data_IF_166311946917
#
_entry.id   IF_166311946917
#
_cell.length_a   1.000
_cell.length_b   1.000
_cell.length_c   1.000
_cell.angle_alpha   90.00
_cell.angle_beta   90.00
_cell.angle_gamma   90.00
#
_symmetry.space_group_name_H-M   'P 1'
#
loop_
_entity.id
_entity.type
_entity.pdbx_description
1 polymer ?
#
# COMPACT_ATOMS: atom_id res chain seq x y z
N UNK A 1 6.80 29.00 -0.09
CA UNK A 1 6.16 29.93 0.00
C UNK A 1 4.96 30.30 -1.06
N UNK A 2 3.65 30.08 -0.52
CA UNK A 2 2.08 29.83 -1.13
C UNK A 2 2.06 31.05 -2.05
N UNK A 3 1.73 30.79 -3.05
CA UNK A 3 1.34 32.05 -4.18
C UNK A 3 -0.29 32.10 -4.40
N UNK A 4 -0.33 33.22 -4.11
CA UNK A 4 -2.05 33.88 -4.27
C UNK A 4 -1.78 34.70 -5.45
N UNK A 5 -3.13 34.50 -6.17
CA UNK A 5 -3.50 35.18 -7.36
C UNK A 5 -4.34 35.96 -6.83
N UNK A 6 -4.23 37.65 -7.07
CA UNK A 6 -5.55 38.46 -6.91
C UNK A 6 -5.84 39.07 -7.43
N UNK A 7 -7.26 38.70 -7.71
CA UNK A 7 -7.76 39.39 -9.29
C UNK A 7 -9.28 40.08 -8.91
N UNK A 8 -9.09 41.38 -9.11
CA UNK A 8 -10.12 42.54 -8.69
C UNK A 8 -9.78 44.06 -9.51
N UNK A 9 -11.06 44.52 -10.03
CA UNK A 9 -10.51 45.38 -10.94
C UNK A 9 -9.93 47.10 -10.23
N UNK A 10 -10.57 46.54 -8.81
CA UNK A 10 -10.26 48.33 -7.66
C UNK A 10 -8.81 48.16 -7.37
N UNK A 11 -7.72 48.62 -7.72
CA UNK A 11 -6.53 49.05 -7.89
C UNK A 11 -6.02 49.39 -5.98
N UNK A 12 -6.84 49.44 -5.06
CA UNK A 12 -6.92 49.99 -3.80
C UNK A 12 -7.32 48.84 -3.30
N UNK A 13 -8.17 47.71 -3.58
CA UNK A 13 -8.41 46.41 -2.85
C UNK A 13 -7.40 45.61 -3.04
N UNK A 14 -6.85 45.93 -4.21
CA UNK A 14 -5.68 45.00 -4.68
C UNK A 14 -4.28 45.21 -4.10
N UNK A 15 -4.03 46.42 -3.50
CA UNK A 15 -2.82 46.42 -2.92
C UNK A 15 -2.76 46.06 -1.35
N UNK A 16 -4.34 46.66 -1.04
CA UNK A 16 -4.59 46.57 0.69
C UNK A 16 -4.62 45.17 0.85
N UNK A 17 -5.24 43.97 -0.06
CA UNK A 17 -5.13 42.35 -0.15
C UNK A 17 -3.66 42.18 -0.08
N UNK A 18 -3.20 42.77 -1.12
CA UNK A 18 -2.04 42.11 -1.48
C UNK A 18 -0.33 42.24 0.12
N UNK A 19 -0.97 44.13 0.44
CA UNK A 19 -0.22 44.13 1.53
C UNK A 19 -0.51 42.80 2.74
N UNK A 20 -1.51 42.54 3.07
CA UNK A 20 -2.13 41.81 4.08
C UNK A 20 -1.61 40.51 4.06
N UNK A 21 -1.59 39.88 3.06
CA UNK A 21 -1.31 38.60 2.47
C UNK A 21 0.56 38.10 2.56
N UNK A 22 0.96 39.59 2.16
CA UNK A 22 2.63 39.70 2.06
C UNK A 22 2.91 39.83 3.12
N UNK A 23 2.54 40.18 4.33
CA UNK A 23 2.92 40.52 5.68
C UNK A 23 3.02 38.89 6.32
N UNK A 24 2.00 38.13 5.98
CA UNK A 24 2.08 36.39 6.17
C UNK A 24 2.79 35.67 5.71
N UNK A 25 3.77 36.22 4.61
CA UNK A 25 4.87 35.38 4.28
C UNK A 25 4.29 34.34 2.63
N UNK A 26 3.18 35.37 2.03
CA UNK A 26 2.64 34.43 1.40
C UNK A 26 3.17 35.25 -0.26
N UNK A 27 3.21 34.91 -1.08
CA UNK A 27 3.53 35.61 -2.47
C UNK A 27 2.29 35.81 -3.19
N UNK A 28 2.12 37.10 -3.48
CA UNK A 28 1.14 37.46 -4.16
C UNK A 28 1.21 38.16 -5.67
N UNK A 29 0.55 37.62 -6.83
CA UNK A 29 0.41 38.16 -7.96
C UNK A 29 -1.35 38.80 -8.06
N UNK A 30 -1.43 39.88 -8.48
CA UNK A 30 -2.24 40.75 -8.88
C UNK A 30 -2.63 41.14 -10.52
N UNK A 31 -3.93 40.94 -10.56
CA UNK A 31 -4.49 40.97 -11.53
C UNK A 31 -5.70 41.90 -12.11
N UNK A 32 -5.88 42.79 -13.01
CA UNK A 32 -6.72 44.09 -12.97
C UNK A 32 -7.95 43.61 -13.82
N UNK A 33 -7.77 42.05 -14.51
CA UNK A 33 -9.29 41.60 -15.47
C UNK A 33 -8.54 40.54 -15.50
N UNK A 34 -10.28 39.73 -16.54
CA UNK A 34 -9.44 38.26 -16.93
C UNK A 34 -8.08 38.32 -18.04
N UNK A 35 -7.86 38.79 -18.67
CA UNK A 35 -6.89 38.17 -19.55
C UNK A 35 -5.26 38.34 -19.19
N UNK A 36 -5.19 39.34 -17.77
CA UNK A 36 -4.31 39.37 -17.52
C UNK A 36 -4.10 38.17 -16.17
N UNK A 37 -5.46 38.01 -15.37
CA UNK A 37 -5.50 37.15 -14.72
C UNK A 37 -4.97 35.61 -15.22
N UNK A 38 -5.68 35.15 -16.03
CA UNK A 38 -4.98 34.12 -17.10
C UNK A 38 -3.94 33.83 -17.94
N UNK A 39 -3.38 34.72 -17.97
CA UNK A 39 -1.82 34.61 -18.35
C UNK A 39 -0.62 34.49 -16.95
N UNK A 40 -1.12 35.39 -16.51
CA UNK A 40 -0.39 35.35 -14.68
C UNK A 40 -0.50 33.45 -14.38
N UNK A 41 -1.72 33.09 -14.32
CA UNK A 41 -1.95 31.72 -14.10
C UNK A 41 -2.00 30.54 -14.59
N UNK A 42 -1.11 31.12 -16.14
CA UNK A 42 -0.62 29.91 -16.90
C UNK A 42 0.87 30.06 -16.79
N UNK A 43 1.33 31.19 -16.24
CA UNK A 43 2.80 31.22 -16.30
C UNK A 43 3.31 30.73 -14.78
N UNK A 44 2.34 31.25 -13.84
CA UNK A 44 2.96 30.68 -12.45
C UNK A 44 2.14 29.61 -12.06
N UNK A 45 2.94 28.64 -10.82
CA UNK A 45 2.35 27.69 -10.50
C UNK A 45 1.49 28.52 -9.18
N UNK A 46 -0.07 28.84 -8.85
CA UNK A 46 -0.54 29.89 -8.10
C UNK A 46 -1.38 28.40 -7.06
N UNK A 47 -1.44 28.57 -5.65
CA UNK A 47 -1.74 28.10 -4.71
C UNK A 47 -2.92 27.94 -4.66
N UNK A 48 -3.54 29.41 -4.22
CA UNK A 48 -4.49 29.81 -4.36
C UNK A 48 -5.42 31.08 -4.55
N UNK A 49 -6.54 31.51 -5.59
CA UNK A 49 -7.30 32.65 -5.96
C UNK A 49 -8.24 33.35 -5.24
N UNK A 50 -8.01 34.56 -5.18
CA UNK A 50 -8.91 35.44 -4.34
C UNK A 50 -9.53 36.18 -6.07
N UNK A 51 -10.73 36.28 -5.96
CA UNK A 51 -11.47 36.51 -7.05
C UNK A 51 -12.67 37.24 -7.22
N UNK A 52 -12.63 38.92 -7.42
CA UNK A 52 -13.42 39.58 -7.51
C UNK A 52 -15.00 39.34 -8.83
N UNK A 53 -16.32 39.07 -7.95
CA UNK A 53 -18.07 38.21 -8.88
C UNK A 53 -17.47 39.71 -9.52
N UNK A 54 -17.27 40.82 -9.69
CA UNK A 54 -17.79 42.21 -10.32
C UNK A 54 -16.42 42.62 -11.15
N UNK A 55 -15.88 42.24 -12.55
CA UNK A 55 -14.83 43.14 -12.97
C UNK A 55 -15.29 44.07 -14.23
N UNK A 56 -15.56 45.24 -13.82
CA UNK A 56 -15.30 46.47 -14.71
C UNK A 56 -14.20 45.96 -16.13
N UNK A 57 -14.94 46.52 -17.47
CA UNK A 57 -13.83 46.59 -17.91
C UNK A 57 -13.00 45.15 -18.62
N UNK A 58 -13.43 44.08 -18.39
CA UNK A 58 -13.18 42.60 -18.50
C UNK A 58 -14.09 42.20 -19.62
N UNK A 59 -13.01 41.06 -20.03
CA UNK A 59 -13.90 39.78 -20.83
C UNK A 59 -14.60 39.15 -20.12
N UNK A 60 -14.38 38.84 -19.12
CA UNK A 60 -15.15 38.02 -18.93
C UNK A 60 -15.49 38.30 -17.53
N UNK A 61 -16.27 37.98 -16.48
CA UNK A 61 -16.78 38.41 -14.92
C UNK A 61 -16.40 37.25 -14.30
N UNK A 62 -16.15 37.14 -12.73
CA UNK A 62 -15.81 36.71 -11.89
C UNK A 62 -16.33 34.96 -11.78
N UNK A 63 -17.23 34.99 -12.49
CA UNK A 63 -18.30 33.67 -12.10
C UNK A 63 -17.70 32.96 -13.93
N UNK A 64 -17.80 33.58 -14.67
CA UNK A 64 -17.06 33.15 -15.72
C UNK A 64 -15.62 32.52 -15.42
N UNK A 65 -14.97 33.55 -15.12
CA UNK A 65 -13.28 33.27 -14.98
C UNK A 65 -13.21 32.01 -13.97
N UNK A 66 -14.12 31.84 -13.00
CA UNK A 66 -14.38 30.67 -12.27
C UNK A 66 -14.28 28.89 -13.13
N UNK A 67 -15.57 29.21 -13.89
CA UNK A 67 -15.86 27.76 -14.59
C UNK A 67 -15.05 27.76 -15.54
N UNK A 68 -13.83 28.91 -16.63
CA UNK A 68 -13.12 28.74 -17.37
C UNK A 68 -11.89 27.80 -16.16
N UNK A 69 -11.51 28.13 -15.16
CA UNK A 69 -10.17 27.93 -14.32
C UNK A 69 -10.77 26.11 -13.75
N UNK A 70 -12.03 25.80 -13.77
CA UNK A 70 -12.67 24.85 -12.74
C UNK A 70 -12.51 23.63 -13.87
N UNK A 71 -12.76 23.78 -15.53
CA UNK A 71 -13.07 22.86 -16.64
C UNK A 71 -11.38 22.23 -16.38
N UNK A 72 -10.18 22.51 -16.36
CA UNK A 72 -9.08 21.50 -16.13
C UNK A 72 -7.89 21.93 -15.02
N UNK A 73 -8.75 22.76 -14.30
CA UNK A 73 -7.52 23.06 -12.90
C UNK A 73 -8.31 23.04 -11.40
N UNK A 74 -7.97 22.14 -10.51
CA UNK A 74 -8.26 22.08 -9.11
C UNK A 74 -7.89 23.09 -8.53
N UNK A 75 -7.49 24.34 -8.59
CA UNK A 75 -6.80 25.30 -7.26
C UNK A 75 -8.01 25.98 -6.63
N UNK A 76 -7.90 26.00 -5.56
CA UNK A 76 -8.69 26.29 -4.82
C UNK A 76 -9.29 28.30 -4.95
N UNK A 77 -10.17 28.35 -5.27
CA UNK A 77 -10.79 29.66 -5.56
C UNK A 77 -11.97 30.41 -4.17
N UNK A 78 -11.41 31.35 -3.89
CA UNK A 78 -12.44 32.46 -2.88
C UNK A 78 -12.91 33.67 -3.67
N UNK A 79 -14.45 33.40 -3.88
CA UNK A 79 -14.78 34.55 -4.68
C UNK A 79 -15.08 35.94 -3.37
N UNK A 80 -14.72 37.38 -3.70
CA UNK A 80 -14.90 38.38 -2.64
C UNK A 80 -16.15 38.87 -3.69
N UNK A 81 -17.35 39.89 -3.31
CA UNK A 81 -18.22 40.79 -3.89
C UNK A 81 -18.62 41.60 -3.00
N UNK A 82 -18.91 43.10 -3.26
CA UNK A 82 -19.71 43.39 -2.86
C UNK A 82 -21.11 44.04 -2.21
N UNK A 83 -21.82 43.18 -3.19
CA UNK A 83 -23.34 43.29 -3.42
C UNK A 83 -23.52 41.37 -3.17
N UNK A 84 -23.23 41.26 -2.23
CA UNK A 84 -23.29 39.71 -1.88
C UNK A 84 -24.67 39.56 -1.16
N UNK A 85 -25.66 38.72 -2.15
CA UNK A 85 -26.77 37.88 -1.79
C UNK A 85 -26.52 36.35 -1.18
N UNK A 86 -27.20 36.55 -0.63
CA UNK A 86 -27.63 34.28 -0.28
C UNK A 86 -27.98 33.69 -1.50
N UNK A 87 -28.04 34.00 -2.47
CA UNK A 87 -28.22 33.17 -3.61
C UNK A 87 -27.15 32.92 -4.80
N UNK A 88 -26.73 34.64 -4.40
CA UNK A 88 -25.37 34.60 -5.34
C UNK A 88 -24.06 33.43 -4.57
N UNK A 89 -23.96 33.54 -3.10
CA UNK A 89 -23.14 33.10 -2.52
C UNK A 89 -23.27 31.49 -2.68
N UNK A 90 -24.45 30.92 -2.47
CA UNK A 90 -24.75 29.67 -2.94
C UNK A 90 -24.17 29.28 -4.11
N UNK A 91 -24.99 29.93 -5.09
CA UNK A 91 -23.77 29.69 -6.39
C UNK A 91 -22.66 29.87 -7.10
N UNK A 92 -21.97 30.46 -6.31
CA UNK A 92 -21.07 30.44 -6.52
C UNK A 92 -20.08 28.99 -5.78
N UNK A 93 -20.42 28.72 -4.61
CA UNK A 93 -20.50 27.46 -4.01
C UNK A 93 -20.56 26.71 -5.08
N UNK A 94 -21.74 26.25 -5.53
CA UNK A 94 -21.94 25.36 -6.58
C UNK A 94 -21.67 24.76 -7.48
N UNK A 95 -20.69 26.28 -8.19
CA UNK A 95 -20.08 26.58 -9.23
C UNK A 95 -18.47 26.03 -9.28
N UNK A 96 -18.07 25.53 -7.54
CA UNK A 96 -17.15 24.96 -7.47
C UNK A 96 -16.13 26.13 -6.53
N UNK A 97 -16.45 27.18 -6.40
CA UNK A 97 -15.66 28.27 -4.97
C UNK A 97 -15.72 27.47 -3.79
N UNK A 98 -14.20 27.56 -2.96
CA UNK A 98 -14.47 26.84 -2.16
C UNK A 98 -14.71 27.86 -0.94
N UNK A 99 -14.65 29.30 -0.90
CA UNK A 99 -15.45 30.38 0.08
C UNK A 99 -15.81 31.15 -0.60
N UNK A 100 -17.10 31.92 0.06
CA UNK A 100 -17.23 33.41 -0.39
C UNK A 100 -17.19 34.41 0.64
N UNK A 101 -16.56 35.54 0.02
CA UNK A 101 -16.38 36.98 1.35
C UNK A 101 -16.86 38.20 1.18
N UNK A 102 -17.82 38.38 1.79
CA UNK A 102 -18.71 39.99 1.07
C UNK A 102 -17.40 41.29 1.54
N UNK A 103 -17.48 42.00 0.69
CA UNK A 103 -16.69 43.29 0.79
C UNK A 103 -17.67 44.42 1.74
N UNK A 104 -17.23 45.16 2.95
CA UNK A 104 -15.88 45.17 3.06
C UNK A 104 -15.90 43.69 4.06
N UNK A 105 -14.68 43.51 4.70
CA UNK A 105 -14.09 42.89 5.11
C UNK A 105 -13.12 43.12 6.07
N UNK A 106 -12.50 42.49 7.26
CA UNK A 106 -11.56 42.67 7.82
C UNK A 106 -10.10 42.12 7.46
N UNK A 107 -8.88 42.28 7.89
CA UNK A 107 -8.01 41.13 7.45
C UNK A 107 -8.20 40.30 8.12
N UNK A 108 -8.41 40.02 9.70
CA UNK A 108 -8.73 38.60 10.23
C UNK A 108 -9.39 37.84 9.20
N UNK A 109 -10.66 38.16 8.86
CA UNK A 109 -11.80 37.32 8.28
C UNK A 109 -11.05 37.17 6.77
N UNK A 110 -10.37 38.16 5.72
CA UNK A 110 -9.38 37.56 4.86
C UNK A 110 -8.31 36.52 5.09
N UNK A 111 -7.87 36.79 6.42
CA UNK A 111 -6.74 35.61 6.45
C UNK A 111 -7.25 33.95 6.64
N UNK A 112 -7.83 33.79 7.48
CA UNK A 112 -8.57 32.73 8.37
C UNK A 112 -9.58 32.19 7.55
N UNK A 113 -10.38 32.91 6.32
CA UNK A 113 -10.52 32.36 5.12
C UNK A 113 -9.36 31.36 4.01
N UNK A 114 -8.72 32.60 3.97
CA UNK A 114 -7.28 31.72 2.96
C UNK A 114 -6.60 30.97 3.93
N UNK A 115 -6.60 30.34 5.46
CA UNK A 115 -5.53 29.98 5.75
C UNK A 115 -6.56 28.62 5.98
N UNK A 116 -8.27 28.89 6.15
CA UNK A 116 -9.22 27.67 5.86
C UNK A 116 -8.79 26.81 4.60
N UNK A 117 -8.79 28.09 4.02
CA UNK A 117 -8.93 27.23 2.40
C UNK A 117 -8.06 26.40 2.16
N UNK A 118 -6.50 27.00 2.26
CA UNK A 118 -5.34 26.63 2.12
C UNK A 118 -5.27 24.62 2.67
N UNK A 119 -5.77 24.61 3.85
CA UNK A 119 -5.43 23.74 4.59
C UNK A 119 -6.66 22.83 4.82
N UNK A 120 -7.87 22.99 4.31
CA UNK A 120 -8.97 22.02 3.66
C UNK A 120 -7.91 21.07 2.59
N UNK A 121 -7.73 21.92 1.04
CA UNK A 121 -7.42 21.39 -0.14
C UNK A 121 -5.92 20.85 -0.10
N UNK A 122 -4.95 21.32 1.50
CA UNK A 122 -3.99 20.19 1.84
C UNK A 122 -4.18 19.09 2.17
N UNK A 123 -5.89 19.09 2.94
CA UNK A 123 -6.15 17.79 3.79
C UNK A 123 -6.79 16.62 2.20
N UNK A 124 -7.62 17.65 1.82
CA UNK A 124 -7.69 16.84 0.71
C UNK A 124 -6.81 16.02 -0.04
N UNK A 125 -6.01 17.02 -0.90
CA UNK A 125 -4.85 16.33 -1.48
C UNK A 125 -4.28 15.05 -0.98
N UNK A 126 -3.56 15.38 -0.10
CA UNK A 126 -3.57 14.43 1.41
C UNK A 126 -4.50 13.07 1.52
N UNK A 127 -5.30 13.23 1.35
CA UNK A 127 -6.20 12.37 1.28
C UNK A 127 -6.47 11.72 -0.01
N UNK A 128 -6.52 12.04 -1.31
CA UNK A 128 -6.11 11.78 -2.34
C UNK A 128 -5.22 10.76 -2.66
N UNK A 129 -4.31 11.65 -2.36
CA UNK A 129 -2.69 11.08 -2.07
C UNK A 129 -2.75 9.54 -1.72
N UNK A 130 -3.17 9.80 -0.43
CA UNK A 130 -3.50 8.18 0.03
C UNK A 130 -4.03 6.83 -0.48
N UNK A 131 -5.28 7.30 -0.56
CA UNK A 131 -6.26 6.93 -1.16
C UNK A 131 -5.76 6.17 -2.52
N UNK A 132 -4.76 6.97 -3.25
CA UNK A 132 -3.87 7.04 -4.81
C UNK A 132 -2.99 5.43 -4.22
N UNK A 133 -2.24 6.01 -3.35
CA UNK A 133 -1.19 4.90 -2.94
C UNK A 133 -1.87 3.29 -2.22
N UNK A 134 -2.63 3.68 -1.55
CA UNK A 134 -3.51 2.60 -0.99
C UNK A 134 -3.99 1.66 -2.23
N UNK A 135 -4.85 2.14 -3.49
CA UNK A 135 -5.29 1.40 -4.37
C UNK A 135 -4.37 0.74 -5.53
N UNK A 136 -2.77 1.70 -5.43
CA UNK A 136 -2.37 1.29 -6.33
C UNK A 136 -1.22 -0.18 -5.38
N UNK A 137 -1.27 0.10 -4.34
CA UNK A 137 -0.39 -1.25 -3.36
C UNK A 137 -1.22 -2.28 -2.97
N UNK A 138 -3.07 -2.40 -3.51
CA UNK A 138 -3.43 -3.47 -3.57
C UNK A 138 -4.34 -4.00 -4.69
N UNK A 139 -3.32 -3.72 -5.77
CA UNK A 139 -3.78 -3.69 -7.31
C UNK A 139 -3.39 -5.24 -7.52
N UNK A 140 -4.60 -6.17 -7.94
CA UNK A 140 -4.63 -7.59 -7.68
C UNK A 140 -4.04 -7.61 -9.69
N UNK A 141 -2.85 -7.86 -9.04
CA UNK A 141 -1.51 -8.32 -10.71
C UNK A 141 -1.53 -9.37 -11.65
N UNK A 142 -1.65 -9.76 -12.23
CA UNK A 142 -1.13 -10.90 -13.02
C UNK A 142 -2.45 -11.00 -14.52
N UNK A 143 -1.71 -12.04 -15.01
CA UNK A 143 -2.44 -12.12 -16.36
C UNK A 143 -2.05 -13.75 -16.48
N UNK A 144 -1.62 -14.94 -15.83
CA UNK A 144 -1.70 -16.24 -16.09
C UNK A 144 -2.94 -16.89 -15.74
N UNK A 145 -3.54 -17.80 -16.38
CA UNK A 145 -4.59 -18.79 -16.66
C UNK A 145 -5.05 -18.61 -15.36
N UNK A 146 -4.36 -18.90 -13.74
CA UNK A 146 -4.88 -18.92 -12.79
C UNK A 146 -5.36 -18.00 -12.27
N UNK A 147 -4.88 -16.80 -12.78
CA UNK A 147 -4.94 -14.87 -11.80
C UNK A 147 -6.33 -15.13 -12.66
N UNK A 148 -6.39 -14.93 -14.06
CA UNK A 148 -7.48 -14.87 -14.99
C UNK A 148 -8.67 -15.70 -14.28
N UNK A 149 -9.13 -17.16 -13.85
CA UNK A 149 -9.83 -17.13 -13.45
C UNK A 149 -10.26 -16.93 -11.89
N UNK A 150 -9.81 -16.67 -11.10
CA UNK A 150 -9.40 -16.15 -9.84
C UNK A 150 -10.33 -14.33 -9.98
N UNK A 151 -9.76 -13.66 -10.85
CA UNK A 151 -10.32 -12.41 -11.16
C UNK A 151 -11.80 -12.67 -11.22
N UNK A 152 -12.27 -13.62 -12.81
CA UNK A 152 -13.48 -13.80 -13.16
C UNK A 152 -14.42 -14.23 -11.74
N UNK A 153 -13.50 -15.00 -10.98
CA UNK A 153 -14.41 -15.67 -9.99
C UNK A 153 -14.98 -14.39 -8.55
N UNK A 154 -13.72 -13.44 -8.61
CA UNK A 154 -13.56 -12.12 -7.90
C UNK A 154 -15.07 -11.23 -8.29
N UNK A 155 -15.09 -10.93 -10.20
CA UNK A 155 -16.14 -10.48 -10.56
C UNK A 155 -17.42 -11.05 -10.02
N UNK A 156 -17.76 -12.40 -10.08
CA UNK A 156 -18.86 -12.94 -9.76
C UNK A 156 -19.76 -13.04 -8.44
N UNK A 157 -18.64 -12.99 -7.24
CA UNK A 157 -19.06 -12.90 -6.28
C UNK A 157 -18.68 -11.72 -5.60
N UNK A 158 -17.84 -10.11 -5.94
CA UNK A 158 -17.85 -9.35 -5.48
C UNK A 158 -19.45 -8.84 -5.10
N UNK A 159 -19.79 -8.83 -6.24
CA UNK A 159 -21.17 -8.09 -5.67
C UNK A 159 -22.22 -8.59 -4.75
N UNK A 160 -22.23 -10.06 -4.49
CA UNK A 160 -22.75 -10.79 -3.53
C UNK A 160 -22.36 -10.22 -2.32
N UNK A 161 -23.13 -10.67 -0.78
CA UNK A 161 -23.30 -10.75 -0.11
C UNK A 161 -22.85 -12.12 0.80
N UNK A 162 -22.40 -13.20 -0.31
CA UNK A 162 -21.44 -14.33 0.60
C UNK A 162 -20.06 -14.40 1.26
N UNK A 163 -19.79 -15.04 2.17
CA UNK A 163 -18.98 -15.59 2.63
C UNK A 163 -17.99 -15.87 1.85
N UNK A 164 -16.64 -15.69 2.19
CA UNK A 164 -15.42 -15.66 1.25
C UNK A 164 -14.38 -16.23 2.23
N UNK A 165 -14.03 -17.32 1.69
CA UNK A 165 -12.77 -17.95 2.11
C UNK A 165 -11.43 -18.40 1.68
N UNK A 166 -10.49 -16.98 1.34
CA UNK A 166 -9.29 -17.22 0.57
C UNK A 166 -8.02 -17.90 1.10
N UNK A 167 -7.43 -18.94 0.73
CA UNK A 167 -6.65 -19.82 0.92
C UNK A 167 -5.25 -19.93 0.13
N UNK A 168 -4.36 -19.62 0.60
CA UNK A 168 -2.90 -19.61 -0.22
C UNK A 168 -1.95 -19.40 0.87
N UNK A 169 -0.55 -19.86 0.36
CA UNK A 169 0.40 -19.65 1.04
C UNK A 169 1.04 -18.34 1.89
N UNK A 170 1.58 -17.76 2.70
CA UNK A 170 2.62 -16.82 2.59
C UNK A 170 2.83 -15.84 1.77
N UNK A 171 2.16 -14.69 1.89
CA UNK A 171 3.01 -13.32 0.83
C UNK A 171 2.12 -14.03 -0.64
N UNK A 172 1.28 -14.71 -0.59
CA UNK A 172 1.07 -14.83 -2.15
C UNK A 172 -0.60 -13.97 -2.54
N UNK A 173 -0.71 -13.12 -1.38
CA UNK A 173 -1.89 -11.47 -2.11
C UNK A 173 -3.16 -11.97 -1.31
N UNK A 174 -3.10 -12.27 -0.39
CA UNK A 174 -4.51 -13.15 0.45
C UNK A 174 -5.38 -11.90 0.37
N UNK A 175 -4.54 -10.68 0.81
CA UNK A 175 -4.92 -9.48 1.13
C UNK A 175 -5.47 -8.41 0.65
N UNK A 176 -4.97 -8.65 -0.67
CA UNK A 176 -5.06 -7.99 -1.84
C UNK A 176 -6.42 -8.47 -2.88
N UNK A 177 -6.55 -9.55 -2.47
CA UNK A 177 -7.66 -9.94 -2.80
C UNK A 177 -8.99 -10.35 -2.51
N UNK A 178 -8.94 -9.58 -0.86
CA UNK A 178 -9.91 -9.62 -0.11
C UNK A 178 -10.25 -8.13 -0.30
N UNK A 179 -9.03 -7.14 -0.35
CA UNK A 179 -9.25 -5.71 -0.89
C UNK A 179 -10.13 -5.57 -2.17
N UNK A 180 -9.51 -6.39 -3.32
CA UNK A 180 -10.28 -6.17 -4.62
C UNK A 180 -11.84 -7.10 -4.48
N UNK A 181 -12.37 -7.45 -3.43
CA UNK A 181 -13.70 -8.15 -3.58
C UNK A 181 -14.20 -7.28 -2.44
N UNK A 182 -13.85 -6.64 -2.09
CA UNK A 182 -14.61 -5.34 -1.25
C UNK A 182 -14.68 -3.91 -2.27
N UNK A 183 -13.83 -4.19 -3.07
CA UNK A 183 -13.95 -2.70 -4.24
C UNK A 183 -14.87 -2.74 -5.12
N UNK A 184 -15.34 -4.13 -5.33
CA UNK A 184 -16.21 -4.83 -6.03
C UNK A 184 -17.65 -5.31 -5.80
N UNK A 185 -17.97 -4.76 -4.00
CA UNK A 185 -19.29 -5.70 -3.22
C UNK A 185 -19.95 -3.76 -3.45
N UNK A 186 -21.06 -4.49 -3.22
CA UNK A 186 -22.17 -3.17 -2.48
C UNK A 186 -22.04 -2.38 -1.86
N UNK A 187 -20.70 -2.62 -0.54
CA UNK A 187 -20.79 -2.45 0.28
C UNK A 187 -18.75 -1.57 0.07
N UNK A 188 -18.72 -1.19 -0.93
CA UNK A 188 -17.57 -0.47 -1.45
C UNK A 188 -17.06 0.72 -1.02
N UNK A 189 -18.33 1.26 -0.24
CA UNK A 189 -18.59 2.99 0.17
C UNK A 189 -18.23 2.47 1.68
N UNK A 190 -18.23 1.61 2.19
CA UNK A 190 -17.97 1.14 3.59
C UNK A 190 -16.67 1.14 3.74
N UNK A 191 -16.34 1.02 4.98
CA UNK A 191 -14.76 0.77 5.73
C UNK A 191 -14.59 -0.69 5.24
N UNK A 192 -13.03 -1.13 5.50
CA UNK A 192 -12.51 -1.91 5.28
C UNK A 192 -11.48 -2.38 6.25
N UNK A 193 -12.02 -3.05 6.86
CA UNK A 193 -11.30 -3.51 8.50
C UNK A 193 -10.82 -4.75 8.49
N UNK A 194 -9.24 -4.71 9.02
CA UNK A 194 -8.14 -5.91 8.79
C UNK A 194 -8.50 -6.63 10.59
N UNK A 195 -8.22 -7.46 10.60
CA UNK A 195 -7.79 -7.97 11.71
C UNK A 195 -6.97 -9.48 11.25
N UNK A 196 -6.22 -9.21 12.04
CA UNK A 196 -4.83 -10.73 11.84
C UNK A 196 -4.63 -11.29 12.80
N UNK A 197 -5.09 -12.56 12.51
CA UNK A 197 -5.47 -13.40 13.90
C UNK A 197 -4.35 -13.93 14.73
N UNK A 198 -3.16 -14.13 14.13
CA UNK A 198 -1.49 -14.55 14.02
C UNK A 198 -1.25 -13.32 14.68
N UNK A 199 -1.55 -12.47 15.13
CA UNK A 199 -0.95 -11.03 15.80
C UNK A 199 -1.00 -10.96 17.18
N UNK A 200 -2.09 -11.28 17.62
CA UNK A 200 -2.64 -10.98 18.68
C UNK A 200 -3.05 -11.79 19.67
N UNK A 201 -2.72 -12.03 21.33
CA UNK A 201 -3.22 -13.05 21.84
C UNK A 201 -4.41 -13.05 21.97
N UNK A 202 -5.05 -14.46 22.45
CA UNK A 202 -6.45 -14.94 22.67
C UNK A 202 -7.22 -13.74 23.40
N UNK A 203 -6.78 -13.01 24.02
CA UNK A 203 -7.66 -12.21 24.89
C UNK A 203 -7.84 -11.08 24.35
N UNK A 204 -7.14 -10.44 23.52
CA UNK A 204 -6.99 -9.27 22.62
C UNK A 204 -7.56 -9.57 21.97
N UNK A 205 -7.81 -10.28 20.68
CA UNK A 205 -8.32 -11.01 19.66
C UNK A 205 -9.87 -10.72 20.03
N UNK A 206 -10.62 -11.02 21.00
CA UNK A 206 -11.75 -11.12 21.53
C UNK A 206 -12.07 -9.83 21.89
N UNK A 207 -11.38 -9.09 22.68
CA UNK A 207 -11.61 -7.20 23.27
C UNK A 207 -11.49 -6.57 21.48
N UNK A 208 -10.67 -6.91 20.67
CA UNK A 208 -10.99 -6.27 19.18
C UNK A 208 -11.92 -6.65 18.57
N UNK A 209 -12.16 -7.74 18.37
CA UNK A 209 -13.78 -8.14 17.72
C UNK A 209 -14.91 -7.40 17.91
N UNK A 210 -15.07 -7.48 19.41
CA UNK A 210 -16.45 -7.58 19.97
C UNK A 210 -16.11 -6.33 20.70
N UNK A 211 -15.08 -5.71 20.73
CA UNK A 211 -15.17 -4.33 21.99
C UNK A 211 -15.29 -4.67 23.40
N UNK A 212 -15.79 -4.03 24.15
CA UNK A 212 -16.19 -3.97 25.92
C UNK A 212 -16.95 -2.67 26.36
N UNK A 213 -17.55 -3.31 27.50
CA UNK A 213 -17.94 -1.35 28.27
C UNK A 213 -17.09 -2.16 29.94
N UNK A 214 -16.24 -0.95 30.11
CA UNK A 214 -15.75 -1.16 31.29
C UNK A 214 -15.62 0.17 32.30
N UNK A 215 -16.08 0.15 33.01
CA UNK A 215 -16.90 1.39 34.28
C UNK A 215 -17.46 2.95 33.54
N UNK A 216 -18.44 2.25 32.57
CA UNK A 216 -19.17 3.48 31.68
C UNK A 216 -18.36 3.63 30.23
N UNK A 217 -16.76 3.70 30.09
CA UNK A 217 -16.05 3.59 28.71
C UNK A 217 -16.95 2.86 27.88
N UNK A 218 -17.35 2.91 26.62
CA UNK A 218 -17.16 2.03 25.55
C UNK A 218 -16.39 2.22 24.37
N UNK A 219 -15.97 0.91 24.15
CA UNK A 219 -15.02 0.52 23.18
C UNK A 219 -15.50 -0.10 22.43
N UNK A 220 -15.70 0.56 21.32
CA UNK A 220 -16.12 -0.19 19.88
C UNK A 220 -15.17 -1.23 19.10
N UNK A 221 -15.71 -2.60 18.88
CA UNK A 221 -15.06 -3.72 18.38
C UNK A 221 -15.36 -3.27 16.74
N UNK A 222 -14.01 -4.38 16.37
CA UNK A 222 -14.17 -4.56 15.06
C UNK A 222 -15.34 -4.41 14.15
N UNK A 223 -16.23 -5.23 14.37
CA UNK A 223 -17.64 -5.68 14.05
C UNK A 223 -18.27 -4.67 13.90
N UNK A 224 -18.36 -3.59 14.78
CA UNK A 224 -18.99 -2.35 15.00
C UNK A 224 -18.03 -1.26 13.68
N UNK A 225 -16.82 -0.76 13.87
CA UNK A 225 -15.81 -0.19 12.87
C UNK A 225 -16.01 -0.74 11.59
N UNK A 226 -16.80 -2.01 11.10
CA UNK A 226 -17.26 -2.65 9.92
C UNK A 226 -18.17 -2.27 9.44
N UNK A 227 -19.39 -1.45 10.25
CA UNK A 227 -20.43 -1.21 9.87
C UNK A 227 -20.86 -1.29 8.15
N UNK A 228 -21.85 -1.49 7.52
CA UNK A 228 -21.91 -1.22 5.82
C UNK A 228 -20.77 -1.18 5.46
N UNK A 229 -19.64 -2.00 5.53
CA UNK A 229 -18.55 -2.37 5.38
C UNK A 229 -18.13 -3.83 5.30
N UNK A 230 -16.77 -4.09 5.49
CA UNK A 230 -15.95 -5.51 5.06
C UNK A 230 -14.78 -5.63 6.31
N UNK A 231 -15.29 -6.35 6.98
CA UNK A 231 -14.62 -7.26 8.01
C UNK A 231 -13.85 -8.37 7.40
N UNK A 232 -12.40 -7.93 6.83
CA UNK A 232 -11.47 -9.14 6.88
C UNK A 232 -10.88 -9.99 8.06
N UNK A 233 -11.15 -10.85 8.08
CA UNK A 233 -10.69 -11.95 8.93
C UNK A 233 -9.28 -13.03 8.77
N UNK A 234 -7.93 -12.28 8.49
CA UNK A 234 -6.76 -12.75 8.04
C UNK A 234 -6.18 -13.84 9.31
N UNK A 235 -5.90 -14.79 8.62
CA UNK A 235 -5.18 -16.16 9.56
C UNK A 235 -5.97 -16.75 10.18
N UNK A 236 -7.59 -16.95 10.14
CA UNK A 236 -8.69 -17.30 10.71
C UNK A 236 -8.45 -18.56 11.57
N UNK A 237 -7.21 -19.55 11.00
CA UNK A 237 -6.54 -20.89 11.35
C UNK A 237 -6.06 -20.42 12.72
N UNK A 238 -5.60 -19.36 13.26
CA UNK A 238 -5.05 -18.96 14.52
C UNK A 238 -6.00 -18.89 15.50
N UNK A 239 -6.88 -18.29 15.00
CA UNK A 239 -8.04 -18.42 15.82
C UNK A 239 -7.92 -19.36 17.08
N UNK A 240 -8.00 -18.99 18.59
CA UNK A 240 -8.84 -19.91 19.75
C UNK A 240 -9.77 -20.30 19.28
N UNK A 241 -10.20 -21.35 19.92
CA UNK A 241 -11.40 -22.54 20.10
C UNK A 241 -12.66 -21.44 20.16
N UNK A 242 -12.44 -20.97 21.48
CA UNK A 242 -13.38 -20.08 22.32
C UNK A 242 -13.48 -18.89 21.75
N UNK A 243 -12.96 -18.52 20.84
CA UNK A 243 -13.08 -17.22 19.71
C UNK A 243 -13.72 -17.95 18.50
N UNK A 244 -13.57 -19.12 17.54
CA UNK A 244 -14.22 -19.78 16.89
C UNK A 244 -15.72 -19.55 17.18
N UNK A 245 -15.98 -20.28 18.61
CA UNK A 245 -17.46 -20.33 19.17
C UNK A 245 -18.47 -19.10 19.06
N UNK A 246 -17.77 -18.29 19.13
CA UNK A 246 -18.03 -17.01 19.43
C UNK A 246 -18.62 -16.35 17.82
N UNK A 247 -17.63 -16.36 17.46
CA UNK A 247 -17.31 -15.59 15.73
C UNK A 247 -18.91 -16.52 14.98
N UNK A 248 -19.03 -18.02 15.16
CA UNK A 248 -19.80 -18.94 14.69
C UNK A 248 -21.41 -18.20 15.16
N UNK A 249 -21.27 -17.73 16.25
CA UNK A 249 -22.74 -17.35 16.86
C UNK A 249 -22.94 -16.02 16.24
N UNK A 250 -21.82 -15.10 15.99
CA UNK A 250 -22.12 -14.11 15.07
C UNK A 250 -22.59 -14.11 14.09
N UNK A 251 -22.01 -15.32 13.44
CA UNK A 251 -21.99 -15.52 11.83
C UNK A 251 -23.75 -16.36 11.71
N UNK A 252 -23.94 -16.79 13.02
CA UNK A 252 -26.25 -17.42 12.83
C UNK A 252 -26.66 -16.36 12.88
N UNK A 253 -26.28 -15.30 14.25
CA UNK A 253 -27.57 -14.88 14.55
C UNK A 253 -27.41 -13.38 14.47
N UNK A 254 -26.39 -13.10 13.69
CA UNK A 254 -26.49 -11.52 12.84
C UNK A 254 -26.43 -10.89 14.15
N UNK A 255 -25.63 -10.69 15.33
CA UNK A 255 -25.74 -9.86 16.49
C UNK A 255 -24.67 -10.26 17.53
N UNK A 256 -24.01 -9.67 18.12
CA UNK A 256 -23.44 -9.75 19.11
C UNK A 256 -23.50 -8.51 20.73
N UNK A 257 -22.72 -9.13 21.35
CA UNK A 257 -22.39 -7.97 22.89
C UNK A 257 -21.09 -7.73 22.76
N UNK A 258 -20.71 -6.33 23.30
CA UNK A 258 -19.40 -5.99 23.70
C UNK A 258 -19.44 -7.05 25.24
N UNK A 259 -18.13 -7.08 25.23
CA UNK A 259 -17.31 -7.86 26.42
C UNK A 259 -17.48 -6.67 27.80
N UNK A 260 -18.28 -7.54 28.77
CA UNK A 260 -19.14 -7.19 29.40
C UNK A 260 -20.16 -6.02 29.82
N UNK A 261 -21.24 -6.41 28.22
CA UNK A 261 -22.43 -5.72 27.78
C UNK A 261 -23.39 -6.90 27.42
N UNK A 262 -24.70 -6.30 27.93
CA UNK A 262 -25.78 -7.07 27.80
C UNK A 262 -26.33 -6.39 26.13
N UNK A 263 -25.80 -5.45 26.07
CA UNK A 263 -26.76 -4.86 24.72
C UNK A 263 -26.42 -5.63 23.50
N UNK A 264 -27.55 -5.87 22.70
CA UNK A 264 -27.05 -6.88 21.47
C UNK A 264 -26.87 -5.66 20.09
N UNK A 265 -26.27 -5.99 19.40
CA UNK A 265 -25.60 -5.09 18.36
C UNK A 265 -25.67 -6.00 17.23
N UNK A 266 -26.24 -5.99 16.11
CA UNK A 266 -26.95 -6.07 15.08
C UNK A 266 -25.50 -5.93 14.27
N UNK A 267 -25.17 -7.22 13.06
CA UNK A 267 -23.82 -7.33 12.42
C UNK A 267 -24.17 -7.15 10.79
N UNK A 268 -23.68 -5.62 10.47
CA UNK A 268 -24.40 -5.51 9.05
C UNK A 268 -22.93 -5.51 8.18
N UNK A 269 -21.97 -6.07 8.27
CA UNK A 269 -20.39 -6.03 8.17
C UNK A 269 -20.78 -7.53 6.88
N UNK A 270 -20.01 -7.67 5.48
CA UNK A 270 -19.44 -8.17 5.14
C UNK A 270 -18.05 -8.99 5.68
N UNK A 271 -18.18 -10.12 5.97
CA UNK A 271 -17.17 -11.07 6.28
C UNK A 271 -16.43 -11.83 5.06
N UNK A 272 -15.44 -11.79 5.42
CA UNK A 272 -14.23 -12.63 4.63
C UNK A 272 -12.98 -12.92 5.43
N UNK A 273 -13.06 -14.19 5.47
CA UNK A 273 -11.47 -14.63 6.15
C UNK A 273 -10.32 -15.26 5.05
N UNK A 274 -9.49 -15.58 5.57
CA UNK A 274 -8.20 -15.87 4.82
C UNK A 274 -7.53 -16.97 5.67
N UNK A 275 -6.91 -17.77 5.06
CA UNK A 275 -6.08 -18.89 6.04
C UNK A 275 -4.70 -19.47 5.14
N UNK A 276 -3.49 -19.62 5.76
CA UNK A 276 -2.45 -20.09 5.15
C UNK A 276 -2.05 -21.76 5.22
N UNK A 277 -3.10 -22.35 6.48
CA UNK A 277 -3.26 -23.68 6.50
C UNK A 277 -4.59 -24.16 5.78
N UNK A 278 -4.70 -25.43 5.39
CA UNK A 278 -5.87 -25.58 5.13
C UNK A 278 -6.53 -26.30 5.98
N UNK A 279 -7.67 -25.72 6.00
CA UNK A 279 -8.99 -25.49 7.61
C UNK A 279 -9.75 -26.90 7.66
N UNK A 280 -9.73 -28.39 6.33
CA UNK A 280 -9.65 -29.40 6.11
C UNK A 280 -9.20 -29.91 7.39
N UNK A 281 -7.65 -29.88 7.28
CA UNK A 281 -6.67 -30.84 8.08
C UNK A 281 -7.13 -30.73 9.64
N UNK A 282 -7.28 -28.94 9.94
CA UNK A 282 -7.24 -28.30 11.24
C UNK A 282 -8.38 -28.92 11.73
N UNK A 283 -9.47 -28.84 11.02
CA UNK A 283 -10.91 -29.27 11.31
C UNK A 283 -11.01 -31.07 11.89
N UNK A 284 -9.45 -31.97 10.78
CA UNK A 284 -9.64 -33.60 11.62
C UNK A 284 -8.99 -33.46 12.87
N UNK A 285 -7.78 -32.60 13.03
CA UNK A 285 -6.85 -32.54 14.22
C UNK A 285 -8.15 -32.26 15.04
N UNK A 286 -9.05 -31.47 15.32
CA UNK A 286 -10.01 -31.12 16.15
C UNK A 286 -9.12 -28.77 16.51
N UNK A 287 -8.88 -28.84 16.10
CA UNK A 287 -7.43 -27.53 16.28
C UNK A 287 -8.92 -26.40 15.68
N UNK A 288 -9.74 -26.75 14.89
CA UNK A 288 -10.76 -25.61 13.93
C UNK A 288 -12.19 -26.45 13.86
N UNK A 289 -13.07 -25.33 14.49
CA UNK A 289 -14.77 -26.03 14.26
C UNK A 289 -15.25 -26.54 13.11
N UNK A 290 -15.68 -27.63 13.02
CA UNK A 290 -16.08 -28.16 11.88
C UNK A 290 -17.59 -27.21 11.19
N UNK A 291 -18.67 -27.10 12.49
CA UNK A 291 -19.50 -25.77 12.10
C UNK A 291 -18.94 -24.08 11.22
N UNK A 292 -17.96 -23.94 12.67
CA UNK A 292 -17.69 -22.77 11.65
C UNK A 292 -17.14 -22.89 10.56
N UNK A 293 -16.05 -24.10 10.33
CA UNK A 293 -15.39 -24.26 8.22
C UNK A 293 -16.91 -24.19 7.42
N UNK A 294 -18.00 -25.06 7.77
CA UNK A 294 -19.14 -25.01 7.16
C UNK A 294 -19.66 -24.14 7.39
N UNK A 295 -19.75 -22.48 8.21
CA UNK A 295 -20.23 -21.60 7.85
C UNK A 295 -19.49 -20.31 7.02
N UNK A 296 -18.27 -19.93 6.91
CA UNK A 296 -17.14 -19.73 6.18
C UNK A 296 -16.80 -20.09 5.49
N UNK A 297 -17.08 -21.09 4.88
CA UNK A 297 -16.39 -21.87 3.51
C UNK A 297 -18.10 -21.64 2.23
N UNK A 298 -18.20 -20.65 1.93
CA UNK A 298 -19.44 -20.80 1.09
C UNK A 298 -18.46 -20.29 -0.33
N UNK A 299 -17.64 -19.83 -0.68
CA UNK A 299 -17.06 -19.76 -1.77
C UNK A 299 -15.73 -19.75 -0.93
N UNK A 300 -14.97 -20.76 -1.82
CA UNK A 300 -13.12 -20.69 -1.72
C UNK A 300 -12.25 -20.13 -2.85
N UNK A 301 -11.87 -19.29 -3.08
CA UNK A 301 -11.07 -18.78 -3.81
C UNK A 301 -9.28 -18.97 -3.13
N UNK A 302 -8.92 -20.28 -3.74
CA UNK A 302 -7.35 -20.59 -3.72
C UNK A 302 -6.52 -19.49 -4.72
N UNK A 303 -5.17 -19.47 -4.26
CA UNK A 303 -4.01 -18.65 -4.43
C UNK A 303 -2.99 -19.21 -4.80
N UNK A 304 -2.65 -19.57 -6.42
CA UNK A 304 -1.11 -20.23 -6.40
C UNK A 304 -0.16 -19.74 -5.81
N UNK A 305 0.89 -20.37 -5.43
CA UNK A 305 2.28 -19.98 -5.49
C UNK A 305 3.27 -18.93 -6.89
N UNK A 306 3.92 -18.09 -6.02
CA UNK A 306 4.27 -17.55 -7.20
C UNK A 306 4.93 -18.48 -7.92
N UNK A 307 5.44 -19.37 -8.00
CA UNK A 307 6.34 -20.34 -8.82
C UNK A 307 5.46 -21.03 -10.10
N UNK A 308 4.08 -20.99 -9.91
CA UNK A 308 3.01 -21.95 -10.22
C UNK A 308 2.51 -20.59 -11.24
N UNK A 309 2.67 -19.05 -11.30
CA UNK A 309 2.56 -18.26 -12.12
C UNK A 309 3.41 -17.24 -12.67
N UNK A 310 4.80 -17.80 -12.69
CA UNK A 310 5.89 -17.35 -13.10
C UNK A 310 6.12 -16.18 -14.30
N UNK A 311 5.32 -16.55 -15.11
CA UNK A 311 4.65 -15.65 -16.26
C UNK A 311 4.60 -14.03 -15.78
N UNK A 312 3.95 -14.54 -14.53
CA UNK A 312 3.33 -12.66 -13.73
C UNK A 312 4.64 -11.79 -12.86
N UNK A 313 5.37 -12.64 -13.25
CA UNK A 313 6.84 -12.18 -12.20
C UNK A 313 7.61 -10.93 -13.02
N UNK A 314 7.24 -10.43 -14.33
CA UNK A 314 7.43 -9.87 -15.03
C UNK A 314 6.41 -8.16 -14.87
N UNK A 315 5.21 -8.49 -14.71
CA UNK A 315 4.12 -7.88 -14.63
C UNK A 315 4.52 -7.19 -12.77
N UNK A 316 4.64 -8.01 -12.05
CA UNK A 316 5.11 -7.40 -10.75
C UNK A 316 6.26 -6.64 -9.91
N UNK A 317 7.12 -7.30 -10.92
CA UNK A 317 8.21 -6.57 -11.22
C UNK A 317 7.85 -5.07 -11.61
N UNK A 318 7.41 -4.52 -12.63
CA UNK A 318 7.09 -3.34 -13.26
C UNK A 318 6.53 -2.55 -12.61
N UNK A 319 5.34 -3.08 -11.83
CA UNK A 319 4.56 -2.98 -10.89
C UNK A 319 5.27 -2.06 -9.49
N UNK A 320 6.04 -2.89 -9.01
CA UNK A 320 6.93 -2.54 -8.12
C UNK A 320 7.75 -1.42 -8.17
N UNK A 321 8.62 -1.71 -9.68
CA UNK A 321 9.61 -0.96 -9.39
C UNK A 321 9.10 0.82 -9.63
N UNK A 322 7.94 0.68 -9.98
CA UNK A 322 6.91 2.21 -10.47
C UNK A 322 6.67 2.51 -9.08
N UNK A 323 6.14 1.71 -8.60
CA UNK A 323 5.75 2.13 -6.96
C UNK A 323 6.95 2.83 -6.47
N UNK A 324 7.84 1.95 -6.04
CA UNK A 324 8.88 2.39 -4.92
C UNK A 324 9.78 3.10 -5.57
N UNK A 325 10.07 3.75 -7.30
CA UNK A 325 10.41 4.52 -7.77
C UNK A 325 10.11 6.18 -7.45
N UNK A 326 8.43 6.22 -7.58
CA UNK A 326 7.73 7.24 -7.41
C UNK A 326 7.75 7.24 -5.67
N UNK A 327 7.73 6.21 -4.59
CA UNK A 327 7.49 6.76 -3.39
C UNK A 327 8.85 7.53 -3.09
N UNK A 328 10.31 7.04 -3.67
CA UNK A 328 11.34 7.58 -2.85
C UNK A 328 11.90 8.68 -3.92
N UNK A 329 11.09 9.13 -5.11
CA UNK A 329 10.99 9.92 -5.59
C UNK A 329 12.52 9.68 -6.53
N UNK A 330 12.88 8.63 -7.01
CA UNK A 330 13.81 8.15 -7.56
C UNK A 330 13.49 8.28 -9.46
N UNK A 331 14.61 8.23 -10.31
CA UNK A 331 14.01 7.83 -11.81
C UNK A 331 13.80 6.18 -12.12
N UNK A 332 12.69 5.89 -12.61
CA UNK A 332 12.43 4.72 -13.05
C UNK A 332 13.21 3.79 -13.19
N UNK A 333 13.99 2.78 -12.45
CA UNK A 333 14.48 1.69 -13.28
C UNK A 333 14.14 0.33 -13.44
N UNK A 334 14.53 0.10 -15.09
CA UNK A 334 14.29 -0.87 -15.47
C UNK A 334 14.88 -2.42 -14.94
N UNK A 335 14.30 -3.03 -13.85
CA UNK A 335 14.52 -3.95 -13.06
C UNK A 335 14.65 -5.50 -13.11
N UNK A 336 13.77 -5.44 -14.80
CA UNK A 336 13.45 -6.63 -14.86
C UNK A 336 14.61 -7.73 -15.06
N UNK A 337 16.03 -7.19 -16.41
CA UNK A 337 16.63 -8.25 -17.06
C UNK A 337 17.07 -8.52 -15.91
N UNK A 338 17.69 -7.92 -14.72
CA UNK A 338 18.64 -8.22 -13.32
C UNK A 338 17.71 -9.43 -12.53
N UNK A 339 16.34 -9.10 -12.49
CA UNK A 339 15.72 -9.98 -11.96
C UNK A 339 15.88 -11.49 -12.27
N UNK A 340 15.21 -11.33 -13.90
CA UNK A 340 14.79 -12.74 -14.55
C UNK A 340 16.78 -13.46 -14.40
N UNK A 341 17.48 -12.62 -14.48
CA UNK A 341 18.94 -13.24 -15.02
C UNK A 341 19.24 -14.04 -13.34
N UNK A 342 19.35 -13.22 -12.03
CA UNK A 342 19.53 -13.10 -10.77
C UNK A 342 18.95 -14.30 -10.59
N UNK A 343 17.79 -14.24 -10.92
CA UNK A 343 16.45 -15.15 -9.91
C UNK A 343 15.92 -16.18 -10.68
N UNK A 344 16.48 -16.85 -11.63
CA UNK A 344 16.01 -17.43 -13.15
C UNK A 344 15.22 -19.01 -12.47
N UNK A 345 15.87 -19.33 -11.37
CA UNK A 345 15.74 -20.55 -10.72
C UNK A 345 14.72 -20.66 -9.29
N UNK A 346 14.49 -19.47 -9.29
CA UNK A 346 14.61 -19.22 -7.82
C UNK A 346 12.96 -19.27 -7.34
N UNK A 347 12.70 -20.58 -6.39
CA UNK A 347 10.68 -20.80 -5.96
C UNK A 347 10.50 -19.51 -5.44
N UNK A 348 11.10 -18.67 -4.59
CA UNK A 348 9.84 -17.20 -4.20
C UNK A 348 9.41 -17.74 -2.93
N UNK A 349 10.24 -18.53 -2.03
CA UNK A 349 8.97 -19.73 -0.72
C UNK A 349 8.73 -18.11 -0.14
N UNK A 350 8.65 -17.21 -0.15
CA UNK A 350 8.11 -15.69 0.33
C UNK A 350 6.91 -15.28 -0.79
N UNK A 351 6.85 -15.85 -1.88
CA UNK A 351 6.30 -15.74 -2.69
C UNK A 351 6.09 -14.31 -2.99
N UNK A 352 5.25 -13.17 -3.87
CA UNK A 352 5.18 -12.01 -3.89
C UNK A 352 5.67 -11.07 -2.88
N UNK A 353 5.21 -11.43 -1.65
CA UNK A 353 5.89 -10.74 -0.41
C UNK A 353 7.78 -10.49 -0.50
N UNK A 354 8.37 -11.89 -0.87
CA UNK A 354 9.93 -11.78 -0.55
C UNK A 354 9.80 -10.38 -2.30
N UNK A 355 9.55 -11.41 -3.41
CA UNK A 355 9.73 -10.55 -4.50
C UNK A 355 9.49 -9.16 -4.63
N UNK A 356 8.90 -8.12 -3.65
CA UNK A 356 8.33 -6.89 -3.19
C UNK A 356 9.51 -6.57 -2.64
N UNK A 357 9.93 -6.78 -1.68
CA UNK A 357 11.57 -6.62 -0.91
C UNK A 357 12.90 -6.86 -1.48
N UNK A 358 12.47 -7.84 -2.52
CA UNK A 358 13.16 -7.80 -3.69
C UNK A 358 13.59 -6.54 -4.33
N UNK A 359 12.65 -6.19 -4.98
CA UNK A 359 12.23 -5.03 -5.97
C UNK A 359 13.16 -3.85 -5.13
N UNK A 360 12.09 -3.31 -4.05
CA UNK A 360 12.48 -2.66 -3.15
C UNK A 360 13.91 -2.33 -2.87
N UNK A 361 14.59 -3.36 -2.40
CA UNK A 361 15.98 -3.01 -1.60
C UNK A 361 17.01 -2.58 -3.23
N UNK A 362 16.50 -3.26 -4.44
CA UNK A 362 17.22 -3.12 -5.41
C UNK A 362 17.10 -1.31 -5.81
N UNK A 363 15.87 -1.02 -6.00
CA UNK A 363 15.63 0.32 -6.14
C UNK A 363 16.41 1.76 -4.89
N UNK A 364 16.01 0.80 -3.84
CA UNK A 364 16.84 1.59 -3.13
C UNK A 364 18.89 1.97 -2.62
N UNK A 365 19.08 0.59 -2.78
CA UNK A 365 20.98 0.14 -2.98
C UNK A 365 21.09 0.43 -4.72
N UNK A 366 20.29 0.44 -5.56
CA UNK A 366 20.96 0.55 -6.73
C UNK A 366 21.20 -1.22 -7.04
N UNK A 367 22.09 -0.65 -8.76
CA UNK A 367 22.74 -2.10 -9.16
C UNK A 367 23.88 -2.84 -8.48
N UNK A 368 24.80 -2.02 -7.57
CA UNK A 368 25.81 -2.08 -7.28
C UNK A 368 25.61 -3.29 -5.60
N UNK A 369 24.26 -3.33 -5.01
CA UNK A 369 23.91 -3.80 -4.73
C UNK A 369 24.10 -5.65 -4.90
N UNK A 370 24.53 -6.59 -4.25
CA UNK A 370 25.15 -8.01 -4.94
C UNK A 370 24.17 -8.31 -3.80
N UNK A 371 23.49 -9.57 -3.91
CA UNK A 371 22.63 -10.01 -2.46
C UNK A 371 23.82 -10.72 -2.09
N UNK A 372 24.32 -10.64 -1.23
CA UNK A 372 25.37 -11.44 0.00
C UNK A 372 24.56 -13.02 0.22
N UNK A 373 23.40 -13.14 0.63
CA UNK A 373 22.61 -14.33 0.71
C UNK A 373 22.54 -15.30 -1.33
N UNK A 374 22.37 -14.83 -2.32
CA UNK A 374 22.44 -15.31 -3.63
C UNK A 374 24.32 -15.73 -3.95
N UNK A 375 25.14 -15.14 -3.74
CA UNK A 375 26.38 -14.93 -3.95
C UNK A 375 26.80 -16.46 -3.24
N UNK A 376 26.95 -16.94 -2.64
CA UNK A 376 27.47 -18.37 -2.04
C UNK A 376 26.75 -19.80 -2.49
N UNK A 377 25.43 -19.56 -3.18
CA UNK A 377 25.29 -20.74 -3.41
C UNK A 377 24.80 -20.87 -5.04
N UNK A 378 24.99 -19.87 -5.87
CA UNK A 378 24.05 -19.48 -7.58
C UNK A 378 25.59 -19.42 -7.88
N UNK A 379 26.22 -19.14 -7.95
CA UNK A 379 27.39 -18.16 -9.10
C UNK A 379 28.59 -20.02 -9.06
N UNK A 380 28.80 -20.37 -7.73
CA UNK A 380 29.49 -22.20 -8.05
C UNK A 380 28.93 -22.57 -8.50
N UNK A 381 27.66 -23.20 -8.16
CA UNK A 381 26.44 -23.82 -9.01
C UNK A 381 26.58 -24.15 -10.84
N UNK A 382 25.97 -22.57 -11.30
CA UNK A 382 26.39 -22.42 -12.53
C UNK A 382 27.55 -22.54 -13.10
N UNK A 383 28.19 -21.71 -12.66
CA UNK A 383 29.93 -22.28 -13.58
C UNK A 383 30.18 -23.44 -13.47
N UNK A 384 29.67 -24.41 -12.45
CA UNK A 384 29.96 -25.54 -12.20
C UNK A 384 29.24 -26.35 -13.11
N UNK A 385 28.26 -26.31 -13.43
CA UNK A 385 27.42 -27.13 -14.61
C UNK A 385 27.83 -26.88 -15.72
N UNK A 386 27.92 -25.40 -16.38
CA UNK A 386 28.41 -25.58 -17.26
C UNK A 386 30.12 -25.81 -18.03
N UNK A 387 31.03 -26.39 -17.00
CA UNK A 387 32.45 -26.78 -17.15
C UNK A 387 32.25 -28.49 -17.31
N UNK A 388 33.06 -28.69 -18.73
CA UNK A 388 33.68 -30.26 -17.85
C UNK A 388 33.59 -30.95 -16.99
N UNK A 389 33.02 -32.20 -16.83
CA UNK A 389 32.99 -32.99 -15.54
C UNK A 389 34.00 -32.65 -14.79
N UNK A 390 35.59 -33.07 -15.36
CA UNK A 390 37.12 -32.96 -14.70
C UNK A 390 36.95 -31.99 -14.02
N UNK A 391 36.88 -30.64 -14.57
CA UNK A 391 36.95 -29.13 -14.40
C UNK A 391 35.72 -28.55 -12.97
N UNK A 392 34.42 -29.12 -13.42
CA UNK A 392 33.43 -29.10 -12.48
C UNK A 392 33.87 -29.93 -11.46
N UNK A 393 34.30 -31.02 -10.95
CA UNK A 393 34.58 -31.95 -10.09
C UNK A 393 36.01 -31.16 -9.03
N UNK A 394 36.99 -30.56 -9.65
CA UNK A 394 37.98 -30.12 -9.33
C UNK A 394 37.27 -28.50 -8.87
N UNK A 395 36.41 -27.73 -9.22
CA UNK A 395 35.85 -26.32 -8.57
C UNK A 395 35.49 -26.64 -7.36
N UNK A 396 34.18 -27.84 -7.18
CA UNK A 396 33.47 -28.55 -6.14
C UNK A 396 34.68 -28.69 -5.02
N UNK A 397 35.51 -29.47 -5.56
CA UNK A 397 36.36 -30.18 -4.57
C UNK A 397 37.29 -29.08 -3.91
N UNK A 398 37.72 -27.66 -4.42
CA UNK A 398 38.24 -26.91 -3.74
C UNK A 398 37.40 -26.02 -3.01
N UNK A 399 36.18 -25.75 -3.17
CA UNK A 399 35.57 -24.77 -2.68
C UNK A 399 34.68 -25.42 -1.24
N UNK A 400 34.91 -27.15 -1.53
CA UNK A 400 34.12 -27.53 -0.04
C UNK A 400 35.75 -27.85 0.55
N UNK A 401 36.53 -27.92 0.16
CA UNK A 401 37.87 -27.95 1.13
C UNK A 401 38.16 -26.58 1.75
N UNK A 402 38.37 -25.49 1.06
CA UNK A 402 38.41 -24.20 1.44
C UNK A 402 37.38 -24.21 2.75
N UNK A 403 35.94 -24.27 2.60
CA UNK A 403 34.71 -23.67 3.30
C UNK A 403 34.94 -24.43 4.75
N UNK A 404 35.48 -25.74 4.26
CA UNK A 404 35.94 -26.55 5.60
C UNK A 404 37.17 -26.10 6.50
N UNK A 405 38.06 -25.43 5.92
CA UNK A 405 39.10 -24.75 6.18
C UNK A 405 38.96 -23.52 7.06
N UNK A 406 38.10 -22.80 6.71
CA UNK A 406 37.05 -21.21 7.38
C UNK A 406 36.59 -22.04 8.44
N UNK A 407 35.82 -23.11 8.37
CA UNK A 407 35.13 -23.82 9.64
C UNK A 407 35.56 -23.96 11.22
N UNK A 408 37.19 -24.16 10.38
CA UNK A 408 37.90 -24.79 11.77
C UNK A 408 39.44 -23.88 11.66
N UNK A 409 39.27 -22.61 11.70
CA UNK A 409 40.23 -21.49 11.61
C UNK A 409 41.55 -22.13 10.90
N UNK A 410 41.63 -22.91 9.89
CA UNK A 410 42.76 -23.08 9.23
C UNK A 410 43.76 -24.02 9.48
N UNK A 411 42.78 -24.80 10.49
CA UNK A 411 43.14 -26.68 11.65
C UNK A 411 43.22 -27.73 10.06
N UNK A 412 44.16 -27.66 10.04
CA UNK A 412 43.87 -29.10 8.75
C UNK A 412 44.37 -30.68 9.13
N UNK A 413 44.19 -30.10 10.92
CA UNK A 413 44.00 -32.10 11.36
C UNK A 413 42.50 -32.35 11.88
N UNK A 414 42.21 -30.76 12.56
CA UNK A 414 40.58 -31.26 12.09
C UNK A 414 39.81 -31.46 10.98
N UNK A 415 40.31 -30.17 10.07
CA UNK A 415 39.21 -30.07 8.90
C UNK A 415 39.49 -31.96 8.21
N UNK A 416 40.82 -32.68 8.16
CA UNK A 416 41.25 -34.02 7.92
C UNK A 416 40.19 -34.77 8.25
N UNK A 417 39.89 -35.20 9.56
CA UNK A 417 39.16 -35.70 10.26
C UNK A 417 37.75 -35.23 10.17
N UNK A 418 37.53 -34.28 9.91
CA UNK A 418 35.88 -33.64 9.66
C UNK A 418 35.26 -34.29 8.20
N UNK A 419 36.19 -34.29 7.08
CA UNK A 419 36.02 -34.89 5.48
C UNK A 419 36.69 -36.32 5.54
N UNK A 420 37.08 -36.84 6.71
CA UNK A 420 37.45 -38.39 6.55
C UNK A 420 38.38 -38.77 5.37
N UNK A 421 39.51 -37.55 5.52
CA UNK A 421 40.61 -37.87 5.16
C UNK A 421 41.77 -38.11 5.65
N UNK A 422 42.76 -39.01 5.74
CA UNK A 422 44.19 -38.68 5.99
C UNK A 422 44.93 -37.25 5.87
N UNK A 423 45.24 -36.85 7.08
CA UNK A 423 46.25 -35.53 7.10
C UNK A 423 47.01 -35.41 5.65
N UNK A 424 47.98 -36.57 5.45
CA UNK A 424 48.63 -36.16 4.56
C UNK A 424 48.71 -36.12 2.88
N UNK A 425 46.93 -36.91 2.67
CA UNK A 425 46.22 -37.03 1.73
C UNK A 425 45.43 -35.52 1.89
N UNK A 426 44.74 -34.95 2.53
CA UNK A 426 44.46 -33.77 2.97
C UNK A 426 45.90 -32.29 1.80
N UNK A 427 46.68 -32.49 2.23
CA UNK A 427 47.63 -31.50 2.20
C UNK A 427 48.54 -31.73 0.62
N UNK A 428 48.21 -33.13 0.37
CA UNK A 428 48.25 -33.12 -0.98
C UNK A 428 47.38 -32.77 -1.89
N UNK A 429 46.49 -33.00 -1.62
CA UNK A 429 45.09 -32.35 -2.42
C UNK A 429 45.00 -30.70 -2.36
N UNK A 430 45.44 -30.00 -1.12
CA UNK A 430 45.45 -28.84 -0.98
C UNK A 430 46.60 -28.17 -2.30
N UNK A 431 47.59 -28.40 -2.26
CA UNK A 431 48.49 -28.51 -3.47
C UNK A 431 48.11 -29.11 -4.84
N UNK A 432 47.50 -29.88 -4.50
CA UNK A 432 46.79 -29.89 -6.10
C UNK A 432 45.83 -28.74 -6.57
N UNK A 433 45.19 -28.60 -5.46
CA UNK A 433 44.21 -27.38 -5.92
C UNK A 433 44.64 -25.88 -5.74
N UNK A 434 45.62 -25.80 -6.07
CA UNK A 434 46.68 -24.27 -5.59
C UNK A 434 45.75 -23.76 -4.20
N UNK A 435 45.38 -23.99 -3.08
CA UNK A 435 44.54 -23.23 -2.15
C UNK A 435 45.83 -23.08 -0.96
N UNK A 436 47.48 -23.21 -1.29
CA UNK A 436 48.19 -22.69 -0.10
C UNK A 436 48.73 -21.12 -0.39
N UNK A 437 48.54 -20.60 -1.56
CA UNK A 437 48.97 -19.24 -1.85
C UNK A 437 47.67 -17.99 -1.42
N UNK A 438 46.45 -18.93 -0.93
CA UNK A 438 45.84 -17.83 -0.95
C UNK A 438 45.53 -17.69 1.07
N UNK A 439 46.29 -18.52 1.94
CA UNK A 439 46.12 -19.02 3.34
C UNK A 439 47.24 -18.41 3.93
N UNK A 440 48.57 -17.20 3.15
CA UNK A 440 49.54 -16.66 3.47
C UNK A 440 48.99 -14.95 3.03
N UNK A 441 48.23 -14.77 2.36
CA UNK A 441 47.45 -13.20 2.59
C UNK A 441 46.63 -13.06 3.92
#
# INVERSE_FOLDING_TARGET
>A
MRRVLIIDDEKDILKSVNAILTEEGYTCHSALNSSEALNIFNKHKIDLILLDVWLEDSDHDGLEILEIIRSDHAVPIILMSGHGNIDMAVNAIKNGAQEFIEKPFSSERLLLSVDRTLKITEITEENINLKNKEIFDYQFIGTSPSIVKIKQLIDKVGPTSSRILIQGESGTGKDVVAKEIHLKSKNSEGPFVVINAALLSPDNIELELFGSLNSNKIRKGLFEKSENGTLFIDEISEMPLQTQAKILRVLTDKNFNRLGDDVTIPVSCRIICSSTKKLNELVDDGSFRKDLFHRINVVTISLPKLIERSGDIDLLVDHFSIFYSNLNKLSNVDLKPMILKNYFDYKWPGNIRELRNVVERHIILGDKYEDMNTSDNNEVSKNVISLPLKNARKVFERNYILSQLERFDGNISKTANFIGMERSALHRKLKQLEIYEDIDQ
#
